data_IF_603735632533
#
_entry.id   IF_603735632533
#
_cell.length_a   1.000
_cell.length_b   1.000
_cell.length_c   1.000
_cell.angle_alpha   90.00
_cell.angle_beta   90.00
_cell.angle_gamma   90.00
#
_symmetry.space_group_name_H-M   'P 1'
#
loop_
_entity.id
_entity.type
_entity.pdbx_description
1 polymer ?
#
# COMPACT_ATOMS: atom_id res chain seq x y z
N UNK A 1 8.05 27.07 -22.69
CA UNK A 1 6.86 26.34 -22.30
C UNK A 1 5.71 26.44 -23.52
N UNK A 2 5.21 25.21 -23.75
CA UNK A 2 3.70 25.60 -24.39
C UNK A 2 2.35 25.94 -23.84
N UNK A 3 1.56 26.84 -23.87
CA UNK A 3 0.94 26.90 -23.13
C UNK A 3 -0.95 26.90 -23.68
N UNK A 4 -1.45 26.30 -23.27
CA UNK A 4 -2.71 25.69 -23.74
C UNK A 4 -4.32 26.49 -23.77
N UNK A 5 -3.75 27.90 -23.72
CA UNK A 5 -4.93 28.63 -24.20
C UNK A 5 -5.03 29.54 -25.22
N UNK A 6 -3.59 29.32 -26.01
CA UNK A 6 -3.34 29.77 -27.22
C UNK A 6 -2.44 29.18 -28.07
N UNK A 7 -1.74 27.87 -27.44
CA UNK A 7 -0.52 27.09 -28.39
C UNK A 7 0.95 27.98 -28.61
N UNK A 8 0.78 29.06 -27.67
CA UNK A 8 1.95 30.01 -27.60
C UNK A 8 3.24 29.17 -27.23
N UNK A 9 3.97 29.46 -27.60
CA UNK A 9 5.26 29.10 -27.22
C UNK A 9 6.46 30.01 -26.50
N UNK A 10 6.21 30.04 -25.46
CA UNK A 10 7.20 31.20 -24.03
C UNK A 10 8.63 30.61 -23.91
N UNK A 11 9.66 31.67 -23.61
CA UNK A 11 10.57 30.97 -23.44
C UNK A 11 10.79 31.64 -22.12
N UNK A 12 11.86 31.80 -21.71
CA UNK A 12 12.61 32.42 -20.36
C UNK A 12 13.81 32.00 -19.96
N UNK A 13 14.20 33.08 -19.70
CA UNK A 13 15.91 33.13 -19.43
C UNK A 13 16.25 33.19 -18.30
N UNK A 14 16.87 32.09 -17.60
CA UNK A 14 17.24 32.05 -15.99
C UNK A 14 18.89 31.87 -16.52
N UNK A 15 19.29 32.14 -15.11
CA UNK A 15 20.87 32.52 -14.82
C UNK A 15 21.06 30.68 -14.12
N UNK A 16 20.14 30.27 -13.49
CA UNK A 16 20.06 29.17 -12.82
C UNK A 16 18.02 28.10 -12.81
N UNK A 17 19.08 27.38 -13.08
CA UNK A 17 17.28 26.30 -12.82
C UNK A 17 17.90 24.65 -12.13
N UNK A 18 16.40 25.02 -11.49
CA UNK A 18 16.63 23.62 -9.90
C UNK A 18 15.74 22.80 -10.90
N UNK A 19 16.13 21.24 -11.38
CA UNK A 19 15.09 20.17 -11.22
C UNK A 19 14.93 19.41 -9.77
N UNK A 20 13.89 20.12 -8.92
CA UNK A 20 12.99 19.60 -8.23
C UNK A 20 12.04 18.70 -8.62
N UNK A 21 12.09 17.49 -9.37
CA UNK A 21 11.48 16.48 -10.40
C UNK A 21 11.02 15.30 -9.04
N UNK A 22 11.73 15.05 -7.72
CA UNK A 22 11.44 14.33 -6.98
C UNK A 22 12.02 13.04 -7.58
N UNK A 23 11.91 11.60 -6.67
CA UNK A 23 12.86 10.50 -7.11
C UNK A 23 12.07 9.46 -7.99
N UNK A 24 12.82 8.27 -8.40
CA UNK A 24 11.95 7.78 -9.26
C UNK A 24 12.72 5.92 -8.29
N UNK A 25 12.10 4.95 -8.72
CA UNK A 25 12.33 3.76 -7.81
C UNK A 25 13.46 3.49 -9.18
N UNK A 26 14.49 2.46 -8.51
CA UNK A 26 15.63 1.95 -9.58
C UNK A 26 16.36 0.34 -9.10
N UNK A 27 15.93 -0.43 -9.95
CA UNK A 27 16.62 -1.64 -9.47
C UNK A 27 18.20 -1.48 -8.83
N UNK A 28 18.60 -2.11 -7.93
CA UNK A 28 20.29 -2.23 -7.48
C UNK A 28 20.87 -2.56 -8.33
N UNK A 29 21.67 -2.45 -8.81
CA UNK A 29 22.94 -3.52 -9.06
C UNK A 29 23.47 -4.26 -9.51
N UNK A 30 22.87 -4.86 -7.70
CA UNK A 30 23.32 -6.06 -7.83
C UNK A 30 22.30 -7.41 -7.61
N UNK A 31 21.15 -6.92 -7.86
CA UNK A 31 19.96 -7.69 -8.33
C UNK A 31 19.59 -8.38 -9.31
N UNK A 32 20.94 -8.04 -10.75
CA UNK A 32 20.29 -8.76 -12.11
C UNK A 32 20.39 -10.11 -11.61
N UNK A 33 21.46 -10.72 -10.56
CA UNK A 33 21.75 -12.37 -10.62
C UNK A 33 20.37 -12.99 -10.30
N UNK A 34 20.00 -12.16 -9.07
CA UNK A 34 18.36 -12.98 -8.64
C UNK A 34 17.37 -12.58 -8.92
N UNK A 35 17.38 -11.59 -9.72
CA UNK A 35 15.83 -11.62 -11.05
C UNK A 35 15.56 -12.65 -11.40
N UNK A 36 16.18 -13.80 -11.64
CA UNK A 36 15.34 -14.68 -12.88
C UNK A 36 14.29 -15.37 -11.53
N UNK A 37 15.08 -14.80 -10.15
CA UNK A 37 14.33 -16.16 -8.59
C UNK A 37 12.98 -14.98 -8.09
N UNK A 38 12.91 -13.57 -8.29
CA UNK A 38 12.05 -12.78 -7.66
C UNK A 38 11.16 -12.37 -8.82
N UNK A 39 9.43 -12.46 -8.15
CA UNK A 39 8.30 -12.19 -8.93
C UNK A 39 8.36 -10.72 -9.05
N UNK A 40 8.01 -10.17 -9.94
CA UNK A 40 7.72 -9.10 -10.21
C UNK A 40 6.33 -8.48 -9.98
N UNK A 41 5.68 -7.58 -10.24
CA UNK A 41 4.25 -7.11 -10.08
C UNK A 41 4.06 -6.76 -11.49
N UNK A 42 5.48 -5.52 -12.10
CA UNK A 42 5.15 -4.62 -13.25
C UNK A 42 6.42 -4.77 -13.89
N UNK A 43 7.13 -3.82 -14.54
CA UNK A 43 8.65 -4.20 -15.31
C UNK A 43 9.51 -3.82 -14.38
N UNK A 44 9.17 -2.38 -12.87
CA UNK A 44 9.82 -2.31 -11.89
C UNK A 44 9.71 -2.29 -10.54
N UNK A 45 9.00 -2.90 -10.12
CA UNK A 45 8.18 -3.39 -9.05
C UNK A 45 7.69 -4.80 -8.29
N UNK A 46 8.67 -4.60 -7.18
CA UNK A 46 8.50 -6.59 -6.73
C UNK A 46 6.88 -6.83 -6.14
N UNK A 47 6.87 -8.19 -6.53
CA UNK A 47 5.93 -8.19 -5.48
C UNK A 47 6.28 -8.58 -4.17
N UNK A 48 5.79 -7.54 -3.17
CA UNK A 48 6.28 -7.57 -1.81
C UNK A 48 4.83 -8.03 -1.24
N UNK A 49 5.45 -8.92 -0.26
CA UNK A 49 3.84 -9.73 0.56
C UNK A 49 4.13 -8.75 1.46
N UNK A 50 2.91 -9.08 3.08
CA UNK A 50 2.10 -8.00 3.94
C UNK A 50 3.15 -8.28 5.23
N UNK A 51 4.11 -9.27 5.20
CA UNK A 51 5.51 -9.22 5.89
C UNK A 51 6.55 -8.37 5.47
N UNK A 52 6.52 -7.99 4.53
CA UNK A 52 7.66 -7.11 4.01
C UNK A 52 8.14 -7.92 3.22
N UNK A 53 8.50 -9.32 2.52
CA UNK A 53 9.15 -9.83 2.39
C UNK A 53 8.87 -10.22 0.55
N UNK A 54 10.04 -10.03 -0.21
CA UNK A 54 9.44 -10.33 -2.17
C UNK A 54 9.04 -11.94 -1.72
N UNK A 55 8.06 -12.14 -2.96
CA UNK A 55 8.02 -13.45 -3.13
C UNK A 55 8.80 -13.99 -4.75
N UNK A 56 9.68 -14.84 -3.79
CA UNK A 56 11.03 -15.23 -4.47
C UNK A 56 11.48 -17.07 -4.49
N UNK A 57 11.94 -17.44 -4.82
CA UNK A 57 11.88 -18.82 -5.50
C UNK A 57 13.21 -19.39 -4.91
N UNK A 58 14.04 -18.33 -4.27
CA UNK A 58 15.42 -18.94 -3.82
C UNK A 58 15.26 -19.59 -2.18
N UNK A 59 16.53 -19.95 -1.67
CA UNK A 59 16.40 -20.87 -0.21
C UNK A 59 15.50 -20.64 0.42
N UNK A 60 14.36 -21.62 0.75
CA UNK A 60 13.24 -21.22 2.04
C UNK A 60 13.48 -20.52 3.13
N UNK A 61 14.63 -21.30 3.57
CA UNK A 61 15.71 -19.79 5.32
C UNK A 61 15.67 -18.86 4.96
N UNK A 62 15.90 -18.34 3.50
CA UNK A 62 16.78 -17.33 3.11
C UNK A 62 15.15 -16.22 2.60
N UNK A 63 15.18 -14.75 3.71
CA UNK A 63 14.24 -13.78 2.91
C UNK A 63 14.74 -12.68 2.44
N UNK A 64 14.49 -12.13 1.24
CA UNK A 64 14.75 -10.54 0.62
C UNK A 64 13.46 -9.67 1.01
N UNK A 65 13.37 -8.53 2.14
CA UNK A 65 13.26 -7.72 2.46
C UNK A 65 13.04 -6.41 1.97
N UNK A 66 12.56 -5.88 1.29
CA UNK A 66 11.85 -5.04 0.68
C UNK A 66 11.24 -3.95 1.54
N UNK A 67 11.50 -2.43 1.30
CA UNK A 67 11.52 -1.11 2.20
C UNK A 67 11.45 -0.09 1.53
N UNK A 68 10.34 0.39 1.27
CA UNK A 68 10.02 1.88 0.14
C UNK A 68 10.19 1.47 -0.83
N UNK A 69 9.71 0.24 -1.14
CA UNK A 69 9.97 -0.48 -2.60
C UNK A 69 8.63 -0.85 -3.31
N UNK A 70 7.79 -0.85 -2.11
CA UNK A 70 6.08 -1.46 -2.30
C UNK A 70 4.83 -0.22 -2.62
N UNK A 71 5.50 1.16 -2.49
CA UNK A 71 4.41 2.23 -2.89
C UNK A 71 3.12 2.05 -3.65
N UNK A 72 2.98 1.04 -4.74
CA UNK A 72 2.12 0.27 -5.64
C UNK A 72 1.14 -0.25 -5.03
N UNK A 73 2.19 -1.21 -4.38
CA UNK A 73 0.86 -2.59 -3.48
C UNK A 73 0.34 -2.46 -2.44
N UNK A 74 1.24 -1.21 -1.48
CA UNK A 74 0.85 -1.07 0.02
C UNK A 74 0.67 0.93 0.09
N UNK A 75 0.06 1.20 -0.87
CA UNK A 75 0.10 2.56 -0.91
C UNK A 75 0.53 3.98 -0.83
N UNK A 76 -0.16 4.93 -0.31
CA UNK A 76 0.75 6.14 0.45
C UNK A 76 1.39 5.51 1.45
N UNK A 77 0.87 5.20 2.19
CA UNK A 77 1.59 4.76 3.70
C UNK A 77 2.83 4.46 3.42
N UNK A 78 3.40 3.48 2.45
CA UNK A 78 4.91 3.12 2.55
C UNK A 78 5.71 3.99 2.83
N UNK A 79 6.14 4.91 1.57
CA UNK A 79 7.82 5.95 1.86
C UNK A 79 7.33 6.70 3.66
N UNK A 80 5.88 6.48 4.35
CA UNK A 80 6.08 7.19 5.62
C UNK A 80 6.27 7.55 6.56
N UNK A 81 7.77 8.07 7.22
CA UNK A 81 8.61 7.79 7.86
C UNK A 81 7.69 7.56 9.47
N UNK A 82 6.27 7.55 9.70
CA UNK A 82 5.90 7.41 11.10
C UNK A 82 5.20 6.20 10.99
N UNK A 83 5.57 5.49 9.88
CA UNK A 83 5.25 3.67 9.91
C UNK A 83 6.64 2.95 9.88
N UNK A 84 7.61 3.79 9.91
CA UNK A 84 8.60 2.56 10.01
C UNK A 84 9.06 2.05 10.85
N UNK A 85 8.78 2.14 12.21
CA UNK A 85 8.91 1.62 13.61
C UNK A 85 8.23 0.24 13.63
N UNK A 86 6.75 0.50 13.04
CA UNK A 86 5.46 -1.00 12.91
C UNK A 86 6.06 -1.54 11.86
N UNK A 87 6.69 -1.52 10.67
CA UNK A 87 7.62 -1.93 9.65
C UNK A 87 8.74 -2.98 10.28
N UNK A 88 9.37 -1.84 10.68
CA UNK A 88 10.76 -2.79 10.96
C UNK A 88 10.25 -3.83 12.38
N UNK A 89 9.01 -3.54 13.09
CA UNK A 89 8.75 -4.52 14.42
C UNK A 89 8.31 -6.02 13.25
N UNK A 90 7.65 -5.23 12.23
CA UNK A 90 6.99 -6.50 11.37
C UNK A 90 7.85 -7.23 11.11
N UNK A 91 9.22 -7.08 10.53
CA UNK A 91 10.11 -7.51 9.54
C UNK A 91 10.93 -8.26 10.81
N UNK A 92 11.35 -7.55 11.91
CA UNK A 92 11.58 -8.26 13.16
C UNK A 92 11.32 -9.79 13.26
N UNK A 93 10.07 -9.64 13.63
CA UNK A 93 8.99 -10.76 13.97
C UNK A 93 9.30 -11.46 13.17
N UNK A 94 9.00 -11.57 11.49
CA UNK A 94 9.09 -12.59 10.34
C UNK A 94 10.49 -12.84 10.30
N UNK A 95 11.63 -11.83 10.89
CA UNK A 95 13.11 -12.57 10.58
C UNK A 95 13.22 -13.98 12.09
N UNK A 96 12.82 -13.39 13.21
CA UNK A 96 12.35 -14.03 14.30
C UNK A 96 11.82 -15.34 14.19
N UNK A 97 10.83 -15.72 13.56
CA UNK A 97 9.74 -16.57 13.43
C UNK A 97 8.88 -16.32 14.67
N UNK A 98 9.03 -15.22 15.33
CA UNK A 98 8.31 -15.31 16.36
C UNK A 98 7.72 -13.53 16.85
N UNK A 99 7.10 -13.54 17.97
CA UNK A 99 6.77 -11.55 17.93
C UNK A 99 7.32 -11.62 18.73
N UNK A 100 8.04 -10.55 18.74
CA UNK A 100 8.85 -9.69 19.63
C UNK A 100 8.11 -8.46 20.25
N UNK A 101 7.73 -8.08 18.90
CA UNK A 101 6.73 -6.76 19.17
C UNK A 101 5.49 -7.16 19.15
N UNK A 102 4.54 -6.51 20.22
CA UNK A 102 2.70 -6.49 19.56
C UNK A 102 2.25 -5.73 18.75
N UNK A 103 2.13 -6.32 17.83
CA UNK A 103 1.78 -5.59 16.04
C UNK A 103 0.05 -5.15 16.54
N UNK A 104 -0.87 -5.15 17.77
CA UNK A 104 -2.22 -5.17 17.66
C UNK A 104 -2.46 -3.81 17.42
N UNK A 105 -3.65 -3.97 16.98
CA UNK A 105 -4.23 -2.36 16.92
C UNK A 105 -5.29 -2.53 17.53
N UNK A 106 -5.28 -1.29 18.67
CA UNK A 106 -6.21 -1.06 19.25
C UNK A 106 -7.53 -0.73 17.97
N UNK A 107 -8.95 -0.82 18.70
CA UNK A 107 -10.43 -0.92 17.74
C UNK A 107 -10.28 0.91 17.18
N UNK A 108 -10.61 0.56 15.99
CA UNK A 108 -10.60 1.76 15.25
C UNK A 108 -11.69 2.62 15.21
N UNK A 109 -11.91 4.12 15.47
CA UNK A 109 -12.70 4.64 15.20
C UNK A 109 -13.50 4.42 13.65
N UNK A 110 -12.79 4.31 12.81
CA UNK A 110 -13.21 4.24 11.84
C UNK A 110 -13.07 2.94 11.02
N UNK A 111 -14.06 2.07 10.73
CA UNK A 111 -13.65 0.66 9.82
C UNK A 111 -13.68 0.72 8.42
N UNK A 112 -12.63 0.40 7.84
CA UNK A 112 -12.66 0.87 6.57
C UNK A 112 -13.26 -0.50 5.33
N UNK A 113 -13.83 -0.62 4.88
CA UNK A 113 -14.52 -1.94 4.24
C UNK A 113 -13.41 -2.32 3.43
N UNK A 114 -13.00 -3.90 3.54
CA UNK A 114 -12.34 -4.51 2.51
C UNK A 114 -13.30 -5.50 1.72
N UNK A 115 -13.05 -5.15 0.14
CA UNK A 115 -14.15 -5.21 -0.51
C UNK A 115 -14.60 -7.00 -0.35
N UNK A 116 -16.00 -7.27 0.34
CA UNK A 116 -16.68 -8.38 -0.66
C UNK A 116 -18.36 -7.93 -1.04
N UNK A 117 -18.55 -7.88 -1.68
CA UNK A 117 -20.20 -7.33 -1.64
C UNK A 117 -21.13 -8.90 -1.58
N UNK A 118 -21.58 -9.06 -0.58
CA UNK A 118 -22.92 -9.96 -0.19
C UNK A 118 -23.79 -8.63 -1.31
N UNK A 119 -24.41 -8.94 -1.85
CA UNK A 119 -25.49 -8.05 -2.32
C UNK A 119 -26.68 -8.68 -0.91
N UNK A 120 -27.17 -7.77 -0.29
CA UNK A 120 -28.00 -7.81 0.80
C UNK A 120 -29.29 -8.05 -0.06
N UNK A 121 -30.21 -9.10 0.35
CA UNK A 121 -31.11 -9.76 -0.27
C UNK A 121 -32.09 -9.34 0.86
N UNK A 122 -33.26 -8.98 0.09
CA UNK A 122 -34.40 -7.94 0.67
C UNK A 122 -35.08 -8.71 1.42
N UNK A 123 -34.66 -8.91 2.95
CA UNK A 123 -35.71 -9.57 4.06
C UNK A 123 -37.18 -8.84 3.59
N UNK A 124 -38.37 -10.20 3.09
CA UNK A 124 -39.55 -9.53 3.33
C UNK A 124 -40.19 -8.39 4.84
N UNK A 125 -40.27 -7.20 4.86
CA UNK A 125 -40.51 -6.73 5.95
C UNK A 125 -42.05 -7.10 6.08
N UNK A 126 -41.90 -7.79 7.68
CA UNK A 126 -43.15 -8.12 8.23
C UNK A 126 -43.85 -7.01 8.77
N UNK A 127 -45.31 -6.95 8.45
CA UNK A 127 -45.94 -5.39 8.45
C UNK A 127 -46.25 -5.77 10.33
N UNK A 128 -46.12 -5.29 10.93
CA UNK A 128 -46.41 -5.64 12.06
C UNK A 128 -47.35 -4.35 12.57
N UNK A 129 -48.54 -4.85 12.70
CA UNK A 129 -49.87 -4.33 13.44
C UNK A 129 -49.40 -3.87 13.78
N UNK A 130 -49.72 -2.31 14.19
CA UNK A 130 -50.49 -1.22 15.31
C UNK A 130 -51.58 -1.22 15.75
N UNK A 131 -52.33 -1.72 16.72
CA UNK A 131 -53.23 -1.36 17.33
C UNK A 131 -52.92 -0.22 18.24
N UNK A 132 -53.55 0.95 17.66
CA UNK A 132 -53.80 1.99 19.15
C UNK A 132 -55.16 1.63 19.78
N UNK A 133 -54.86 1.43 21.12
CA UNK A 133 -55.64 1.76 22.35
C UNK A 133 -55.60 3.20 22.78
N UNK A 134 -56.51 3.70 22.39
CA UNK A 134 -56.63 5.32 23.66
C UNK A 134 -57.87 5.04 23.99
N UNK A 135 -57.49 4.87 25.48
CA UNK A 135 -58.95 5.14 26.42
C UNK A 135 -58.83 6.16 26.81
N UNK A 136 -60.32 6.68 26.70
CA UNK A 136 -60.82 8.05 27.65
C UNK A 136 -61.29 7.73 28.97
#
# INVERSE_FOLDING_TARGET
>A
MEHHLDQGRESLESDVVIFATGYRSALPQILPSLMPLITMHDKNTFKVRDDFTLEWSGPKENNIFAVNASMQTHGIAEPQLSLMAWRSARILNRVLGRDLFDLSMPPALIQWRSGSRKKPQPEAASLTHYTANIQE
#
